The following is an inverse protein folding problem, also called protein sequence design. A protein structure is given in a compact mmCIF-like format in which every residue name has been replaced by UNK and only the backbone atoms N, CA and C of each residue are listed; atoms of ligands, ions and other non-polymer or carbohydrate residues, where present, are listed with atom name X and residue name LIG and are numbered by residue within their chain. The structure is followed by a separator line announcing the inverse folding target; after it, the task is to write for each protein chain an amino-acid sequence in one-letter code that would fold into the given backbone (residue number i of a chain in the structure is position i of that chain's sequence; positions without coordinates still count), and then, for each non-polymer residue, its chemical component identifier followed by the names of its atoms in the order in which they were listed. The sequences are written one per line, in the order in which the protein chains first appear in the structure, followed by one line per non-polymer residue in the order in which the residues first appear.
data_IF_224425458681
#
_entry.id   IF_224425458681
#
_cell.length_a   1.000
_cell.length_b   1.000
_cell.length_c   1.000
_cell.angle_alpha   90.00
_cell.angle_beta   90.00
_cell.angle_gamma   90.00
#
_symmetry.space_group_name_H-M   'P 1'
#
loop_
_entity.id
_entity.type
_entity.pdbx_description
1 polymer ?
#
# COMPACT_ATOMS: atom_id res chain seq x y z
N UNK A 1 -38.56 -57.05 -76.27
CA UNK A 1 -37.27 -56.16 -75.75
C UNK A 1 -37.49 -54.98 -74.94
N UNK A 2 -38.56 -54.32 -74.85
CA UNK A 2 -38.65 -52.45 -74.68
C UNK A 2 -39.02 -52.21 -73.55
N UNK A 3 -39.46 -53.22 -72.61
CA UNK A 3 -39.88 -52.97 -71.61
C UNK A 3 -39.07 -53.43 -70.10
N UNK A 4 -37.69 -54.24 -70.56
CA UNK A 4 -36.90 -54.29 -69.97
C UNK A 4 -36.27 -53.05 -69.57
N UNK A 5 -35.89 -52.34 -70.67
CA UNK A 5 -35.07 -50.97 -70.78
C UNK A 5 -35.78 -49.94 -70.07
N UNK A 6 -37.24 -49.80 -70.04
CA UNK A 6 -37.90 -48.95 -69.10
C UNK A 6 -37.74 -49.49 -67.17
N UNK A 7 -37.46 -50.66 -66.71
CA UNK A 7 -37.26 -51.17 -65.58
C UNK A 7 -35.96 -50.77 -64.74
N UNK A 8 -34.67 -50.72 -66.23
CA UNK A 8 -33.48 -50.39 -66.01
C UNK A 8 -33.50 -48.47 -65.57
N UNK A 9 -34.15 -48.24 -66.13
CA UNK A 9 -34.02 -46.67 -66.15
C UNK A 9 -34.80 -46.00 -64.98
N UNK A 10 -36.05 -47.04 -64.11
CA UNK A 10 -36.58 -46.53 -63.32
C UNK A 10 -36.25 -46.95 -61.92
N UNK A 11 -34.84 -47.99 -62.11
CA UNK A 11 -34.10 -48.07 -60.64
C UNK A 11 -33.03 -47.07 -60.88
N UNK A 12 -32.14 -46.77 -62.42
CA UNK A 12 -31.73 -45.60 -61.91
C UNK A 12 -31.90 -44.52 -61.40
N UNK A 13 -33.03 -43.86 -61.57
CA UNK A 13 -33.79 -42.74 -61.16
C UNK A 13 -34.72 -43.26 -59.62
N UNK A 14 -34.37 -44.17 -58.72
CA UNK A 14 -34.39 -44.92 -57.54
C UNK A 14 -33.15 -44.41 -57.13
N UNK A 15 -32.49 -44.96 -57.47
CA UNK A 15 -31.04 -45.17 -56.93
C UNK A 15 -30.58 -43.81 -56.80
N UNK A 16 -30.86 -42.47 -57.81
CA UNK A 16 -30.30 -41.18 -58.25
C UNK A 16 -31.25 -40.39 -57.00
N UNK A 17 -31.89 -40.82 -56.94
CA UNK A 17 -33.33 -39.92 -55.34
C UNK A 17 -33.13 -40.74 -54.37
N UNK A 18 -32.68 -41.93 -53.90
CA UNK A 18 -32.06 -41.98 -52.82
C UNK A 18 -30.92 -41.40 -52.63
N UNK A 19 -29.79 -41.63 -53.17
CA UNK A 19 -28.32 -40.39 -53.17
C UNK A 19 -28.98 -39.13 -52.66
N UNK A 20 -29.63 -38.38 -53.43
CA UNK A 20 -30.03 -37.37 -53.53
C UNK A 20 -30.65 -36.81 -51.68
N UNK A 21 -31.78 -37.31 -51.43
CA UNK A 21 -32.68 -37.86 -49.81
C UNK A 21 -31.39 -38.16 -48.76
N UNK A 22 -30.45 -38.97 -49.19
CA UNK A 22 -29.42 -39.74 -48.05
C UNK A 22 -28.57 -38.07 -47.70
N UNK A 23 -28.09 -37.19 -48.89
CA UNK A 23 -27.26 -36.22 -49.04
C UNK A 23 -27.77 -35.55 -48.25
N UNK A 24 -28.83 -35.18 -48.65
CA UNK A 24 -30.00 -34.06 -47.92
C UNK A 24 -30.36 -34.08 -46.45
N UNK A 25 -30.52 -34.89 -46.32
CA UNK A 25 -31.36 -35.60 -44.83
C UNK A 25 -30.47 -36.16 -43.64
N UNK A 26 -29.17 -36.76 -44.38
CA UNK A 26 -28.22 -37.41 -43.55
C UNK A 26 -27.16 -36.87 -43.19
N UNK A 27 -26.22 -35.35 -43.86
CA UNK A 27 -25.36 -34.69 -43.71
C UNK A 27 -25.73 -34.14 -42.76
N UNK A 28 -24.63 -34.79 -41.32
CA UNK A 28 -24.71 -34.12 -40.22
C UNK A 28 -24.52 -32.66 -39.70
N UNK A 29 -25.33 -31.95 -38.80
CA UNK A 29 -25.34 -31.10 -38.44
C UNK A 29 -23.85 -30.56 -38.25
N UNK A 30 -22.73 -29.76 -38.71
CA UNK A 30 -21.47 -28.85 -38.26
C UNK A 30 -21.62 -28.78 -37.02
N UNK A 31 -21.15 -29.55 -35.61
CA UNK A 31 -21.04 -28.99 -34.53
C UNK A 31 -20.07 -27.81 -34.63
N UNK A 32 -20.60 -26.34 -34.33
CA UNK A 32 -19.83 -25.18 -33.91
C UNK A 32 -18.78 -25.41 -33.06
N UNK A 33 -17.41 -24.84 -33.74
CA UNK A 33 -16.09 -25.64 -32.86
C UNK A 33 -15.78 -24.27 -31.68
N UNK A 34 -16.16 -24.53 -30.54
CA UNK A 34 -15.76 -23.29 -29.80
C UNK A 34 -14.78 -23.08 -29.61
N UNK A 35 -14.64 -21.84 -29.61
CA UNK A 35 -12.75 -21.36 -29.24
C UNK A 35 -12.67 -21.34 -28.00
N UNK A 36 -11.68 -22.39 -27.69
CA UNK A 36 -11.00 -22.87 -26.10
C UNK A 36 -9.83 -22.19 -25.72
N UNK A 37 -9.44 -21.79 -24.76
CA UNK A 37 -7.68 -21.22 -24.79
C UNK A 37 -7.48 -22.35 -23.32
N UNK A 38 -6.09 -22.46 -23.09
CA UNK A 38 -5.60 -23.41 -22.38
C UNK A 38 -5.38 -22.79 -20.87
N UNK A 39 -6.28 -23.26 -19.81
CA UNK A 39 -5.93 -22.25 -18.39
C UNK A 39 -4.51 -22.76 -17.72
N UNK A 40 -3.87 -21.66 -17.99
CA UNK A 40 -2.34 -21.70 -16.99
C UNK A 40 -2.17 -21.05 -15.85
N UNK A 41 -1.12 -21.37 -15.15
CA UNK A 41 -1.80 -21.17 -13.54
C UNK A 41 -0.11 -20.04 -13.27
N UNK A 42 -0.24 -18.80 -13.19
CA UNK A 42 -0.06 -17.87 -12.33
C UNK A 42 0.25 -16.85 -11.24
N UNK A 43 1.33 -16.67 -11.10
CA UNK A 43 0.84 -16.00 -9.39
C UNK A 43 0.76 -14.66 -9.97
N UNK A 44 -1.05 -13.98 -9.28
CA UNK A 44 -0.99 -12.63 -8.87
C UNK A 44 -0.93 -12.33 -7.55
N UNK A 45 -0.09 -11.11 -8.29
CA UNK A 45 0.27 -10.16 -7.15
C UNK A 45 -0.59 -8.94 -6.45
N UNK A 46 -1.61 -9.14 -5.66
CA UNK A 46 -1.91 -7.71 -5.19
C UNK A 46 -0.90 -6.82 -4.30
N UNK A 47 -0.87 -5.85 -4.39
CA UNK A 47 0.11 -4.74 -3.73
C UNK A 47 -1.13 -3.93 -3.27
N UNK A 48 -1.41 -3.71 -2.36
CA UNK A 48 -1.96 -2.50 -1.49
C UNK A 48 -1.15 -1.60 -1.23
N UNK A 49 -1.55 -0.40 -1.45
CA UNK A 49 -0.71 0.73 -1.47
C UNK A 49 -1.66 1.58 -0.26
N UNK A 50 -1.10 1.40 1.28
CA UNK A 50 -1.47 2.66 1.87
C UNK A 50 -0.52 3.89 2.21
N UNK A 51 -1.31 4.67 1.81
CA UNK A 51 -0.72 6.26 2.40
C UNK A 51 -0.77 6.56 3.13
N UNK A 52 0.13 6.86 4.28
CA UNK A 52 0.42 7.37 5.85
C UNK A 52 1.32 8.81 6.15
N UNK A 53 1.04 9.72 7.00
CA UNK A 53 1.96 10.57 7.30
C UNK A 53 3.06 9.70 8.45
N UNK A 54 4.16 10.61 8.23
CA UNK A 54 5.29 10.21 9.07
C UNK A 54 5.16 10.99 10.40
N UNK A 55 5.38 11.00 11.52
CA UNK A 55 5.32 11.71 12.62
C UNK A 55 6.70 11.59 13.50
N UNK A 56 7.46 12.24 13.94
CA UNK A 56 8.70 12.10 15.18
C UNK A 56 7.66 11.12 16.60
N UNK A 57 8.63 10.29 16.46
CA UNK A 57 8.15 9.32 17.65
C UNK A 57 7.73 10.35 19.16
N UNK A 58 8.92 11.26 19.02
CA UNK A 58 8.88 12.21 20.56
C UNK A 58 9.14 13.48 19.92
N UNK A 59 8.18 14.40 20.55
CA UNK A 59 8.69 15.71 19.97
C UNK A 59 8.42 16.66 21.16
N UNK A 60 9.37 17.43 21.86
CA UNK A 60 9.69 17.88 23.20
C UNK A 60 10.13 19.49 22.38
N UNK A 61 9.20 20.64 22.85
CA UNK A 61 9.46 21.90 23.34
C UNK A 61 10.42 22.14 24.30
N UNK A 62 11.54 22.79 24.16
CA UNK A 62 12.92 23.16 25.00
C UNK A 62 12.37 24.55 25.49
N UNK A 63 12.02 24.72 26.93
CA UNK A 63 12.03 26.17 27.33
C UNK A 63 12.78 26.26 28.53
N UNK A 64 12.46 27.36 28.85
CA UNK A 64 13.59 28.23 30.04
C UNK A 64 12.89 28.19 30.91
N UNK A 65 12.98 26.98 32.35
CA UNK A 65 12.13 27.00 33.76
C UNK A 65 12.15 28.41 34.10
N UNK A 66 13.47 29.39 34.19
CA UNK A 66 13.32 30.69 35.03
C UNK A 66 13.37 32.10 34.37
N UNK A 67 13.06 32.74 35.16
CA UNK A 67 12.64 33.67 34.13
C UNK A 67 14.56 34.75 33.93
N UNK A 68 14.74 35.21 33.21
CA UNK A 68 16.11 35.60 32.99
C UNK A 68 16.33 35.96 31.30
N UNK A 69 17.65 36.70 31.60
CA UNK A 69 18.16 36.95 29.98
C UNK A 69 19.00 35.84 29.82
N UNK A 70 19.40 35.84 28.58
CA UNK A 70 20.43 34.81 27.57
C UNK A 70 21.52 35.17 27.94
N UNK A 71 22.55 34.73 28.99
CA UNK A 71 23.86 35.31 28.74
C UNK A 71 24.85 34.65 27.74
N UNK A 72 24.30 32.86 26.75
CA UNK A 72 25.37 32.23 26.04
C UNK A 72 24.10 31.24 25.86
N UNK A 73 24.31 31.19 24.42
CA UNK A 73 23.39 29.98 23.27
C UNK A 73 24.79 28.89 22.80
N UNK A 74 24.55 27.53 23.10
CA UNK A 74 25.47 26.51 23.12
C UNK A 74 25.52 26.02 21.31
N UNK A 75 23.93 26.28 20.91
CA UNK A 75 23.47 25.44 19.63
C UNK A 75 23.20 26.52 18.85
N UNK A 76 23.21 25.58 17.49
CA UNK A 76 22.82 26.40 16.38
C UNK A 76 21.56 25.58 15.88
N UNK A 77 21.07 26.44 14.77
CA UNK A 77 19.54 25.77 14.40
C UNK A 77 20.33 24.46 13.49
N UNK A 78 19.84 23.32 13.93
CA UNK A 78 19.60 22.07 12.93
C UNK A 78 20.97 21.33 13.34
N UNK A 79 21.58 22.05 14.97
CA UNK A 79 22.75 20.67 15.53
C UNK A 79 21.85 19.36 16.40
N UNK A 80 22.47 18.55 16.22
CA UNK A 80 22.11 17.42 17.00
C UNK A 80 22.35 17.41 18.56
N UNK A 81 21.38 17.63 19.11
CA UNK A 81 21.42 17.46 20.89
C UNK A 81 21.25 16.12 21.34
N UNK A 82 21.84 16.10 22.80
CA UNK A 82 21.46 14.93 23.64
C UNK A 82 20.87 15.32 24.74
N UNK A 83 20.05 14.61 25.49
CA UNK A 83 19.52 14.34 26.95
C UNK A 83 21.26 15.30 27.99
N UNK A 84 20.56 15.80 28.23
CA UNK A 84 22.07 16.55 29.04
C UNK A 84 22.85 17.65 28.72
N UNK A 85 23.03 17.97 27.46
CA UNK A 85 23.60 19.08 26.72
C UNK A 85 23.33 20.66 27.03
N UNK A 86 23.92 21.59 27.63
CA UNK A 86 23.58 22.70 27.48
C UNK A 86 23.32 23.45 26.52
N UNK A 87 22.04 23.96 26.15
CA UNK A 87 21.75 24.56 25.11
C UNK A 87 21.66 26.16 25.28
N UNK A 88 21.76 26.33 26.47
CA UNK A 88 21.54 28.27 26.84
C UNK A 88 22.27 28.16 28.01
N UNK A 89 22.19 29.28 28.71
CA UNK A 89 22.81 29.94 29.98
C UNK A 89 22.60 31.09 30.26
N UNK A 90 21.45 30.76 31.22
CA UNK A 90 20.33 32.00 31.26
C UNK A 90 20.79 33.16 32.97
N UNK A 91 21.10 34.08 32.89
CA UNK A 91 21.60 34.91 33.73
C UNK A 91 20.37 34.95 35.24
N UNK A 92 21.16 34.08 36.41
CA UNK A 92 20.61 33.87 37.46
C UNK A 92 20.83 34.62 38.87
N UNK A 93 21.70 36.30 38.33
CA UNK A 93 21.50 37.17 39.41
C UNK A 93 20.62 36.82 40.99
N UNK A 94 19.29 37.28 40.43
CA UNK A 94 18.03 37.26 41.18
C UNK A 94 18.31 36.03 41.94
N UNK A 95 18.13 34.84 41.41
CA UNK A 95 18.24 32.93 42.05
C UNK A 95 19.58 33.51 42.84
N UNK A 96 20.47 33.64 42.46
CA UNK A 96 22.08 33.54 43.46
C UNK A 96 21.65 34.43 44.80
N UNK A 97 20.94 35.61 44.32
CA UNK A 97 20.31 36.54 45.77
C UNK A 97 19.74 35.60 46.51
N UNK A 98 18.28 35.33 46.37
CA UNK A 98 17.82 34.19 46.77
C UNK A 98 18.22 33.41 47.53
N UNK A 99 19.19 32.59 46.72
CA UNK A 99 19.88 31.36 47.63
C UNK A 99 20.93 31.74 48.62
N UNK A 100 21.66 33.01 48.72
CA UNK A 100 21.95 33.79 49.34
C UNK A 100 21.51 34.55 50.94
N UNK A 101 20.12 35.19 50.58
CA UNK A 101 19.13 35.50 51.57
C UNK A 101 18.70 34.10 52.66
N UNK A 102 18.49 33.21 51.59
CA UNK A 102 18.46 32.30 52.52
C UNK A 102 19.20 31.22 53.36
N UNK A 103 20.39 31.37 53.05
CA UNK A 103 21.54 30.68 53.77
C UNK A 103 21.89 31.74 54.96
N UNK A 104 21.55 32.88 54.43
CA UNK A 104 21.95 33.46 56.22
C UNK A 104 20.89 33.55 56.69
N UNK A 105 19.32 33.06 56.87
CA UNK A 105 18.33 32.65 57.31
C UNK A 105 19.00 31.60 57.91
N UNK A 106 18.97 30.17 57.38
CA UNK A 106 19.16 29.29 58.14
C UNK A 106 20.41 29.32 58.85
N UNK A 107 21.54 29.98 58.66
CA UNK A 107 22.48 30.27 59.60
C UNK A 107 22.37 30.94 61.13
N UNK A 108 21.05 32.22 60.83
CA UNK A 108 20.64 32.59 61.66
C UNK A 108 19.80 31.54 62.81
N UNK A 109 18.80 30.81 61.91
CA UNK A 109 18.15 29.55 62.97
C UNK A 109 19.04 28.70 64.03
N UNK A 110 19.97 28.24 62.79
CA UNK A 110 21.10 27.22 63.46
C UNK A 110 21.22 27.88 64.44
N UNK A 111 21.73 29.08 64.89
CA UNK A 111 22.31 29.65 65.59
C UNK A 111 21.45 30.21 66.86
N UNK A 112 20.20 30.06 66.96
CA UNK A 112 19.66 29.58 68.12
C UNK A 112 19.13 28.53 68.77
#
# INVERSE_FOLDING_TARGET
MKNFFKFIIAAAIIGVAAYFIYDHFFKSVAIPKALTTRLERGDIRGTVTAAGEVYARDLVDVGAQVSGQIKKLYVKVGDKVQKGDMIAQIDSVTQENEIAQQKAQLLIHEAN
#
